data_IF_729189351238
#
_entry.id   IF_729189351238
#
_cell.length_a   1.000
_cell.length_b   1.000
_cell.length_c   1.000
_cell.angle_alpha   90.00
_cell.angle_beta   90.00
_cell.angle_gamma   90.00
#
_symmetry.space_group_name_H-M   'P 1'
#
loop_
_entity.id
_entity.type
_entity.pdbx_description
1 polymer ?
#
# COMPACT_ATOMS: atom_id res chain seq x y z
N UNK A 1 8.99 -1.22 -6.28
CA UNK A 1 8.77 -3.31 -6.11
C UNK A 1 8.03 -4.12 -7.02
N UNK A 2 8.47 -4.95 -7.52
CA UNK A 2 8.28 -5.52 -9.00
C UNK A 2 7.99 -6.99 -8.74
N UNK A 3 7.38 -7.12 -9.75
CA UNK A 3 6.57 -8.91 -10.34
C UNK A 3 7.46 -9.19 -11.72
N UNK A 4 7.85 -10.33 -11.73
CA UNK A 4 8.74 -11.34 -13.15
C UNK A 4 8.17 -12.83 -12.82
N UNK A 5 8.27 -13.43 -13.78
CA UNK A 5 7.75 -14.99 -14.08
C UNK A 5 9.21 -15.65 -13.51
N UNK A 6 9.07 -16.62 -12.73
CA UNK A 6 10.05 -17.27 -12.26
C UNK A 6 10.82 -18.13 -13.24
N UNK A 7 11.83 -18.13 -13.97
CA UNK A 7 12.11 -18.46 -15.03
C UNK A 7 12.71 -20.24 -15.02
N UNK A 8 12.21 -21.23 -15.62
CA UNK A 8 12.77 -22.30 -16.08
C UNK A 8 13.47 -22.82 -16.98
N UNK A 9 15.40 -23.16 -16.57
CA UNK A 9 16.25 -22.96 -17.56
C UNK A 9 15.53 -24.16 -18.75
N UNK A 10 15.04 -23.93 -19.82
CA UNK A 10 14.25 -24.70 -20.83
C UNK A 10 15.58 -24.85 -21.80
N UNK A 11 15.62 -25.91 -22.52
CA UNK A 11 16.81 -26.38 -23.57
C UNK A 11 15.95 -25.74 -25.12
N UNK A 12 16.51 -25.50 -25.67
CA UNK A 12 16.05 -24.53 -27.31
C UNK A 12 16.06 -26.01 -28.12
N UNK A 13 14.78 -26.37 -28.62
CA UNK A 13 14.36 -26.70 -29.73
C UNK A 13 13.60 -25.41 -30.44
N UNK A 14 14.05 -25.24 -31.51
CA UNK A 14 13.34 -24.53 -32.62
C UNK A 14 13.19 -25.14 -33.57
N UNK A 15 11.41 -25.01 -33.82
CA UNK A 15 10.22 -25.07 -34.74
C UNK A 15 9.54 -23.55 -35.01
N UNK A 16 9.61 -22.72 -36.12
CA UNK A 16 9.01 -22.10 -36.54
C UNK A 16 7.40 -22.37 -36.84
N UNK A 17 6.80 -21.28 -36.81
CA UNK A 17 5.71 -20.98 -37.55
C UNK A 17 4.67 -19.92 -36.82
N UNK A 18 4.38 -19.05 -37.92
CA UNK A 18 3.51 -18.08 -37.90
C UNK A 18 3.29 -16.79 -36.42
N UNK A 19 3.75 -15.65 -37.42
CA UNK A 19 3.29 -14.85 -36.32
C UNK A 19 2.20 -13.89 -36.56
N UNK A 20 0.94 -14.22 -35.57
CA UNK A 20 -0.22 -12.96 -35.42
C UNK A 20 0.24 -12.23 -34.40
N UNK A 21 -0.35 -10.74 -34.80
CA UNK A 21 -0.12 -9.92 -34.11
C UNK A 21 -0.09 -10.37 -32.57
N UNK A 22 0.93 -9.60 -31.63
CA UNK A 22 0.99 -9.99 -30.15
C UNK A 22 -0.36 -8.87 -29.98
N UNK A 23 -1.26 -10.55 -29.40
CA UNK A 23 -1.91 -9.47 -28.24
C UNK A 23 -1.35 -10.19 -27.31
N UNK A 24 -1.09 -8.98 -25.91
CA UNK A 24 -0.71 -8.68 -24.84
C UNK A 24 -1.99 -9.95 -24.04
N UNK A 25 -1.14 -11.23 -23.93
CA UNK A 25 -1.63 -12.25 -23.02
C UNK A 25 -1.04 -11.70 -21.61
N UNK A 26 -2.41 -11.54 -21.25
CA UNK A 26 -2.38 -11.62 -19.64
C UNK A 26 -1.98 -13.11 -18.88
N UNK A 27 -1.23 -12.92 -17.80
CA UNK A 27 -0.52 -14.17 -17.43
C UNK A 27 -2.06 -15.22 -17.06
N UNK A 28 -0.96 -16.72 -17.29
CA UNK A 28 -2.30 -17.65 -17.54
C UNK A 28 -2.21 -18.26 -15.90
N UNK A 29 -3.45 -18.95 -15.45
CA UNK A 29 -3.53 -20.19 -14.57
C UNK A 29 -2.51 -20.40 -14.58
N UNK A 30 -1.65 -21.31 -13.20
CA UNK A 30 -0.75 -22.15 -12.99
C UNK A 30 0.63 -21.74 -13.28
N UNK A 31 0.81 -20.24 -13.72
CA UNK A 31 2.10 -19.80 -14.06
C UNK A 31 2.50 -19.32 -12.75
N UNK A 32 4.20 -19.55 -12.48
CA UNK A 32 4.82 -19.10 -11.36
C UNK A 32 5.38 -17.99 -11.18
N UNK A 33 5.24 -16.68 -10.39
CA UNK A 33 5.65 -15.70 -10.07
C UNK A 33 6.60 -15.65 -8.95
N UNK A 34 7.62 -14.81 -9.25
CA UNK A 34 8.65 -13.92 -7.54
C UNK A 34 8.13 -12.43 -7.91
N UNK A 35 7.63 -11.94 -6.45
CA UNK A 35 7.58 -10.65 -6.22
C UNK A 35 8.96 -9.94 -5.83
N UNK A 36 9.54 -9.21 -6.22
CA UNK A 36 11.03 -8.72 -5.39
C UNK A 36 10.75 -7.75 -4.64
N UNK A 37 11.05 -7.11 -3.42
CA UNK A 37 10.44 -6.48 -2.31
C UNK A 37 11.92 -5.11 -2.37
N UNK A 38 11.58 -4.12 -2.44
CA UNK A 38 12.30 -2.93 -2.32
C UNK A 38 12.41 -2.24 -0.94
N UNK A 39 12.63 -1.94 0.31
CA UNK A 39 12.21 -1.49 1.24
C UNK A 39 11.31 -1.73 2.18
N UNK A 40 10.82 -2.96 1.79
CA UNK A 40 9.80 -3.58 2.84
C UNK A 40 10.44 -4.73 3.84
N UNK A 41 10.05 -3.82 5.53
CA UNK A 41 10.43 -4.14 6.26
C UNK A 41 9.61 -5.07 7.01
N UNK A 42 9.74 -6.65 7.65
CA UNK A 42 9.30 -7.21 8.03
C UNK A 42 7.74 -6.59 8.84
N UNK A 43 6.96 -7.28 9.53
CA UNK A 43 6.23 -6.76 10.44
C UNK A 43 6.55 -7.83 11.79
N UNK A 44 6.32 -7.07 13.43
CA UNK A 44 5.83 -8.61 14.66
C UNK A 44 4.97 -9.28 14.37
N UNK A 45 4.79 -10.29 14.68
CA UNK A 45 3.69 -11.26 14.94
C UNK A 45 2.56 -10.69 15.68
N UNK A 46 2.58 -9.75 17.03
CA UNK A 46 2.19 -9.15 17.54
C UNK A 46 1.09 -8.29 16.91
N UNK A 47 1.83 -7.38 15.32
CA UNK A 47 0.88 -6.43 15.08
C UNK A 47 0.72 -6.85 13.78
N UNK A 48 0.61 -8.28 13.24
CA UNK A 48 -0.10 -8.62 11.91
C UNK A 48 0.89 -9.62 10.89
N UNK A 49 0.74 -9.92 9.92
CA UNK A 49 1.41 -10.88 8.62
C UNK A 49 0.94 -10.28 7.54
N UNK A 50 1.92 -10.11 6.86
CA UNK A 50 1.58 -9.92 5.59
C UNK A 50 1.31 -11.01 4.85
N UNK A 51 -0.21 -10.83 4.07
CA UNK A 51 -0.97 -11.57 3.18
C UNK A 51 -0.78 -11.17 1.29
N UNK A 52 -0.23 -11.98 0.53
CA UNK A 52 -0.52 -11.38 -0.77
C UNK A 52 -1.82 -12.15 -1.67
N UNK A 53 -2.34 -11.28 -2.29
CA UNK A 53 -3.62 -11.55 -2.84
C UNK A 53 -2.99 -11.29 -4.79
N UNK A 54 -4.21 -12.05 -5.11
CA UNK A 54 -4.24 -12.23 -6.67
C UNK A 54 -5.81 -12.01 -7.01
N UNK A 55 -6.01 -10.96 -7.57
CA UNK A 55 -7.37 -10.58 -8.32
C UNK A 55 -7.76 -10.82 -9.34
N UNK A 56 -8.81 -10.94 -9.99
CA UNK A 56 -9.57 -10.56 -11.29
C UNK A 56 -10.29 -9.81 -11.61
N UNK A 57 -10.85 -9.35 -10.35
CA UNK A 57 -11.78 -8.05 -10.64
C UNK A 57 -12.88 -8.45 -9.54
N UNK A 58 -13.65 -9.94 -9.69
CA UNK A 58 -14.40 -9.96 -9.12
C UNK A 58 -14.23 -11.59 -8.00
N UNK A 59 -12.73 -12.11 -8.16
CA UNK A 59 -12.76 -13.50 -7.16
C UNK A 59 -11.43 -12.61 -6.96
N UNK A 60 -11.13 -12.76 -5.33
CA UNK A 60 -9.88 -13.06 -4.62
C UNK A 60 -9.12 -13.80 -3.86
N UNK A 61 -8.02 -14.13 -3.81
CA UNK A 61 -7.37 -15.61 -3.43
C UNK A 61 -6.07 -15.18 -2.52
N UNK A 62 -5.72 -15.48 -1.87
CA UNK A 62 -4.47 -15.49 -1.01
C UNK A 62 -3.84 -16.30 -1.66
N UNK A 63 -2.41 -16.19 -2.35
CA UNK A 63 -1.51 -16.84 -2.31
C UNK A 63 -0.20 -16.86 -1.43
N UNK A 64 0.01 -16.63 -0.46
CA UNK A 64 0.55 -16.78 0.83
C UNK A 64 0.84 -15.80 1.43
N UNK A 65 1.76 -15.87 2.88
CA UNK A 65 1.74 -14.86 3.51
C UNK A 65 3.15 -15.20 3.90
N UNK A 66 3.87 -13.42 4.15
CA UNK A 66 5.52 -13.55 4.38
C UNK A 66 5.84 -13.73 6.02
N UNK A 67 6.89 -13.72 6.23
CA UNK A 67 7.26 -14.50 7.83
C UNK A 67 7.03 -13.43 8.25
N UNK A 68 6.52 -12.85 9.57
CA UNK A 68 6.56 -12.25 10.32
C UNK A 68 8.21 -12.01 10.89
N UNK A 69 8.16 -11.09 11.87
CA UNK A 69 9.77 -10.94 12.01
C UNK A 69 10.10 -9.14 12.58
N UNK A 70 11.12 -8.81 12.24
CA UNK A 70 11.58 -7.21 13.13
C UNK A 70 11.59 -6.35 12.20
N UNK A 71 10.93 -5.34 12.40
CA UNK A 71 10.84 -3.58 11.59
C UNK A 71 12.60 -3.48 10.86
N UNK A 72 13.74 -4.33 11.34
CA UNK A 72 15.14 -4.42 11.13
C UNK A 72 15.14 -5.49 9.58
N UNK A 73 14.28 -6.08 9.64
CA UNK A 73 14.73 -7.84 8.78
C UNK A 73 13.95 -6.74 7.62
N UNK A 74 14.46 -6.91 6.13
CA UNK A 74 13.62 -7.54 5.31
C UNK A 74 12.74 -8.46 4.83
N UNK A 75 11.80 -8.24 3.92
CA UNK A 75 10.80 -9.60 3.68
C UNK A 75 11.30 -10.47 2.76
N UNK A 76 12.22 -10.09 1.75
CA UNK A 76 12.87 -10.71 0.68
C UNK A 76 12.11 -11.48 -0.48
N UNK A 77 12.59 -12.13 -1.30
CA UNK A 77 11.61 -12.01 -2.57
C UNK A 77 10.83 -13.23 -2.00
N UNK A 78 9.58 -13.15 -2.89
CA UNK A 78 8.20 -14.61 -2.31
C UNK A 78 7.69 -14.93 -3.78
N UNK A 79 7.87 -15.86 -3.95
CA UNK A 79 7.17 -17.06 -5.02
C UNK A 79 5.75 -17.59 -4.58
N UNK A 80 4.66 -17.49 -5.69
CA UNK A 80 3.63 -18.04 -6.00
C UNK A 80 3.27 -18.60 -7.21
N UNK A 81 2.28 -19.71 -7.20
CA UNK A 81 1.48 -19.96 -8.54
C UNK A 81 0.14 -19.53 -8.89
N UNK A 82 0.10 -18.70 -9.64
CA UNK A 82 -1.29 -17.66 -10.08
C UNK A 82 -2.72 -18.91 -10.39
N UNK A 83 -3.67 -18.56 -9.02
CA UNK A 83 -4.64 -19.57 -8.96
C UNK A 83 -5.45 -18.97 -9.61
N UNK A 84 -5.99 -17.55 -10.72
CA UNK A 84 -6.64 -17.33 -11.39
C UNK A 84 -6.77 -17.26 -12.55
N UNK A 85 -7.21 -17.61 -13.49
CA UNK A 85 -7.26 -17.35 -14.80
C UNK A 85 -7.73 -15.84 -14.95
N UNK A 86 -6.93 -15.09 -16.19
CA UNK A 86 -7.41 -13.67 -16.47
C UNK A 86 -6.75 -12.62 -14.82
N UNK A 87 -6.07 -13.26 -13.98
CA UNK A 87 -5.72 -12.39 -13.28
C UNK A 87 -5.60 -11.05 -13.17
N UNK A 88 -5.56 -9.94 -12.72
CA UNK A 88 -5.70 -8.19 -13.00
C UNK A 88 -4.74 -7.89 -12.48
N UNK A 89 -4.63 -8.05 -11.47
CA UNK A 89 -3.61 -7.29 -10.12
C UNK A 89 -3.24 -8.43 -9.00
N UNK A 90 -1.98 -7.77 -8.35
CA UNK A 90 -1.69 -8.04 -6.88
C UNK A 90 -1.82 -7.52 -6.19
N UNK A 91 -1.89 -7.91 -5.42
CA UNK A 91 -2.03 -7.06 -3.94
C UNK A 91 -0.86 -7.34 -2.73
N UNK A 92 -0.47 -6.90 -1.38
CA UNK A 92 -0.23 -7.00 -0.22
C UNK A 92 -1.20 -6.29 0.58
N UNK A 93 -1.52 -6.64 1.63
CA UNK A 93 -2.29 -6.25 2.68
C UNK A 93 -1.93 -6.89 4.11
N UNK A 94 -2.02 -5.82 5.17
CA UNK A 94 -1.80 -6.39 6.57
C UNK A 94 -2.27 -7.03 7.59
N UNK A 95 -2.85 -8.54 7.18
CA UNK A 95 -3.44 -8.93 8.52
C UNK A 95 -3.27 -9.21 9.79
N UNK A 96 -4.51 -8.52 10.66
CA UNK A 96 -3.96 -8.59 12.10
C UNK A 96 -3.92 -9.96 12.49
N UNK A 97 -3.14 -10.30 13.70
CA UNK A 97 -3.03 -11.48 14.03
C UNK A 97 -4.04 -12.30 14.92
N UNK A 98 -5.03 -11.86 15.05
CA UNK A 98 -6.55 -12.11 14.97
C UNK A 98 -7.64 -11.82 14.45
N UNK A 99 -7.25 -12.06 13.20
CA UNK A 99 -8.32 -12.03 12.14
C UNK A 99 -9.83 -12.88 12.33
N UNK A 100 -10.87 -12.49 12.50
CA UNK A 100 -11.78 -12.98 12.51
C UNK A 100 -12.50 -13.33 11.07
N UNK A 101 -12.03 -12.59 9.71
CA UNK A 101 -11.94 -12.65 8.38
C UNK A 101 -11.25 -13.80 7.47
N UNK A 102 -11.92 -14.33 6.54
CA UNK A 102 -11.28 -15.31 5.79
C UNK A 102 -10.81 -14.05 4.70
N UNK A 103 -11.30 -12.69 4.16
CA UNK A 103 -11.06 -12.07 3.12
C UNK A 103 -10.22 -11.01 3.53
N UNK A 104 -9.50 -10.26 2.64
CA UNK A 104 -8.14 -9.65 2.86
C UNK A 104 -8.69 -8.18 4.00
N UNK A 105 -8.18 -7.47 4.82
CA UNK A 105 -8.17 -6.61 5.61
C UNK A 105 -8.26 -4.97 4.37
N UNK A 106 -8.17 -4.39 5.37
CA UNK A 106 -8.76 -2.99 4.23
C UNK A 106 -6.97 -2.18 4.24
N UNK A 107 -6.12 -2.66 5.11
CA UNK A 107 -4.98 -2.34 5.38
C UNK A 107 -3.76 -2.55 3.75
N UNK A 108 -4.21 -2.43 2.80
CA UNK A 108 -3.35 -2.75 1.79
C UNK A 108 -2.20 -1.60 1.44
N UNK A 109 -0.92 -2.36 1.85
CA UNK A 109 -0.04 -1.34 1.84
C UNK A 109 1.01 -1.52 0.44
N UNK A 110 0.88 -2.43 -0.72
CA UNK A 110 0.68 -2.39 -2.30
C UNK A 110 -0.14 -3.13 -2.67
N UNK A 111 -0.04 -2.51 -3.99
CA UNK A 111 -0.90 -2.93 -4.90
C UNK A 111 -0.10 -2.57 -6.47
N UNK A 112 -0.24 -3.52 -7.22
CA UNK A 112 -0.35 -3.62 -9.00
C UNK A 112 -1.07 -4.49 -9.72
N UNK A 113 -1.06 -3.65 -11.17
CA UNK A 113 -2.22 -4.69 -12.11
C UNK A 113 -0.84 -4.98 -13.09
N UNK A 114 -1.56 -6.55 -13.76
CA UNK A 114 -0.72 -6.87 -14.68
C UNK A 114 -0.29 -6.02 -16.01
N UNK A 115 0.87 -5.91 -16.33
CA UNK A 115 1.11 -5.65 -17.70
C UNK A 115 1.86 -6.77 -18.37
N UNK A 116 1.05 -8.13 -18.91
CA UNK A 116 1.33 -8.82 -19.37
C UNK A 116 2.09 -9.68 -18.40
N UNK A 117 3.01 -10.07 -18.30
CA UNK A 117 3.74 -11.26 -17.06
C UNK A 117 4.30 -10.44 -16.18
N UNK A 118 4.13 -8.97 -16.12
CA UNK A 118 5.05 -8.24 -14.79
C UNK A 118 3.99 -7.08 -14.52
N UNK A 119 4.13 -7.13 -12.97
CA UNK A 119 3.32 -6.22 -12.52
C UNK A 119 4.46 -4.99 -11.47
N UNK A 120 4.49 -3.78 -11.70
CA UNK A 120 5.13 -3.06 -10.43
C UNK A 120 4.09 -2.48 -9.37
N UNK A 121 4.49 -3.22 -7.70
CA UNK A 121 3.72 -2.81 -6.56
C UNK A 121 4.26 -1.33 -5.99
N UNK A 122 3.06 -0.34 -6.12
CA UNK A 122 3.10 0.91 -5.46
C UNK A 122 2.47 1.16 -3.89
N UNK A 123 2.47 2.09 -3.27
CA UNK A 123 2.51 2.17 -2.10
C UNK A 123 1.09 3.33 -2.41
N UNK A 124 1.65 4.19 -3.13
CA UNK A 124 0.75 4.95 -3.94
C UNK A 124 -0.65 4.68 -5.11
N UNK A 125 -1.58 4.75 -4.69
CA UNK A 125 -2.92 4.25 -4.66
C UNK A 125 -3.03 2.98 -4.40
N UNK A 126 -2.26 1.86 -3.33
CA UNK A 126 -2.76 1.34 -2.42
C UNK A 126 -3.03 1.99 -0.88
N UNK A 127 -2.70 3.24 -0.73
CA UNK A 127 -3.06 4.00 0.14
C UNK A 127 -3.59 5.02 -0.01
N UNK A 128 -3.99 5.11 -1.29
CA UNK A 128 -4.38 6.98 -1.26
C UNK A 128 -5.40 6.67 -2.55
N UNK A 129 -6.32 7.47 -3.15
CA UNK A 129 -7.25 7.23 -4.21
C UNK A 129 -6.82 7.24 -5.49
N UNK A 130 -5.14 7.19 -5.62
CA UNK A 130 -4.28 7.31 -6.76
C UNK A 130 -3.86 8.49 -6.73
N UNK A 131 -3.72 9.21 -5.59
CA UNK A 131 -2.97 11.00 -5.74
C UNK A 131 -1.46 10.70 -4.93
N UNK A 132 -0.68 11.10 -5.34
CA UNK A 132 0.44 10.75 -4.51
C UNK A 132 0.25 11.53 -3.11
N UNK A 133 1.20 10.70 -2.23
CA UNK A 133 1.45 11.56 -0.64
C UNK A 133 2.18 12.54 -0.68
N UNK A 134 1.15 14.39 -0.08
CA UNK A 134 2.12 15.29 -0.18
C UNK A 134 3.67 15.18 0.58
N UNK A 135 4.50 15.09 0.38
CA UNK A 135 6.10 15.11 0.90
C UNK A 135 6.24 16.15 1.10
N UNK A 136 5.61 17.64 1.17
CA UNK A 136 5.68 18.55 2.44
C UNK A 136 4.07 19.32 2.74
N UNK A 137 3.09 18.56 3.48
CA UNK A 137 1.69 19.35 3.95
C UNK A 137 1.87 20.87 3.83
N UNK A 138 2.78 21.47 4.66
CA UNK A 138 3.67 22.93 5.17
C UNK A 138 3.25 22.80 6.39
N UNK A 139 3.47 24.12 6.99
CA UNK A 139 3.28 24.43 8.15
C UNK A 139 2.75 24.88 8.89
N UNK A 140 2.23 24.56 9.55
CA UNK A 140 0.71 24.49 10.60
C UNK A 140 1.14 24.67 11.99
N UNK A 141 -0.34 25.58 12.73
CA UNK A 141 0.08 25.91 14.17
C UNK A 141 -1.02 25.45 14.73
N UNK A 142 0.00 24.56 15.45
CA UNK A 142 -1.61 24.44 17.22
C UNK A 142 -1.81 25.33 17.92
N UNK A 143 -3.17 25.41 18.20
CA UNK A 143 -3.86 26.07 19.04
C UNK A 143 -4.64 25.23 20.07
N UNK A 144 -4.16 25.55 21.67
CA UNK A 144 -5.17 25.18 22.38
C UNK A 144 -6.29 26.27 23.11
N UNK A 145 -7.36 26.18 22.75
CA UNK A 145 -8.27 27.78 22.86
C UNK A 145 -8.66 27.76 24.20
N UNK A 146 -7.93 28.68 25.39
CA UNK A 146 -8.22 29.16 26.48
C UNK A 146 -9.72 29.94 26.58
N UNK A 147 -11.47 29.06 26.78
CA UNK A 147 -12.39 30.03 26.92
C UNK A 147 -12.43 31.22 27.78
N UNK A 148 -11.19 31.41 28.27
CA UNK A 148 -10.85 32.62 30.09
C UNK A 148 -10.55 34.27 29.37
N UNK A 149 -11.60 34.82 29.62
CA UNK A 149 -11.03 36.34 29.56
C UNK A 149 -9.99 36.85 29.88
N UNK A 150 -9.32 36.41 31.35
CA UNK A 150 -8.25 36.21 32.37
C UNK A 150 -6.55 35.85 32.04
N UNK A 151 -6.49 34.93 30.86
CA UNK A 151 -5.32 34.41 30.23
C UNK A 151 -4.57 33.23 31.55
N UNK A 152 -5.85 33.07 31.80
CA UNK A 152 -5.57 31.50 32.89
C UNK A 152 -5.80 29.99 32.54
N UNK A 153 -5.28 29.15 32.10
CA UNK A 153 -6.09 28.21 31.62
C UNK A 153 -7.40 27.69 32.53
N UNK A 154 -8.17 27.54 31.68
CA UNK A 154 -9.48 27.38 32.90
C UNK A 154 -10.17 26.01 32.09
N UNK A 155 -10.70 24.82 31.57
CA UNK A 155 -11.20 23.71 32.04
C UNK A 155 -11.81 23.79 30.46
N UNK A 156 -11.07 22.35 29.38
CA UNK A 156 -11.80 21.43 29.20
C UNK A 156 -12.71 20.65 28.33
N UNK A 157 -13.06 22.02 27.52
CA UNK A 157 -13.89 22.27 26.39
C UNK A 157 -12.65 22.25 24.79
N UNK A 158 -11.50 22.97 25.16
CA UNK A 158 -10.31 23.16 24.58
C UNK A 158 -9.55 21.90 23.79
N UNK A 159 -10.46 22.20 22.22
CA UNK A 159 -10.13 21.45 21.05
C UNK A 159 -8.62 21.67 21.12
N UNK A 160 -7.62 20.67 20.03
CA UNK A 160 -6.65 20.77 19.73
C UNK A 160 -6.79 21.43 17.91
N UNK A 161 -6.68 22.69 18.09
CA UNK A 161 -6.82 23.52 16.57
C UNK A 161 -5.72 22.97 15.74
N UNK A 162 -5.60 22.97 14.53
CA UNK A 162 -4.68 22.26 13.87
C UNK A 162 -4.94 23.79 12.26
N UNK A 163 -4.12 24.62 11.81
CA UNK A 163 -4.65 25.22 10.83
C UNK A 163 -3.36 26.52 10.42
N UNK A 164 -3.22 26.51 9.20
CA UNK A 164 -2.46 27.68 8.71
C UNK A 164 -2.70 28.92 9.12
N UNK A 165 -1.81 29.57 9.93
CA UNK A 165 -2.01 31.13 9.94
C UNK A 165 -1.91 31.74 8.37
N UNK A 166 -0.78 32.06 7.54
CA UNK A 166 -0.53 32.64 6.72
C UNK A 166 -0.79 31.59 5.19
N UNK A 167 -2.16 31.27 5.04
CA UNK A 167 -2.33 30.74 3.71
C UNK A 167 -2.12 31.13 2.37
N UNK A 168 -1.00 32.03 2.43
CA UNK A 168 0.06 32.21 1.55
C UNK A 168 1.66 31.48 1.15
N UNK A 169 1.47 30.96 2.09
CA UNK A 169 2.80 29.91 2.61
C UNK A 169 3.01 28.47 2.53
N UNK A 170 1.17 28.19 2.23
CA UNK A 170 0.64 26.67 2.27
C UNK A 170 0.93 26.41 0.40
N UNK A 171 0.87 25.07 0.10
CA UNK A 171 0.58 24.71 -0.82
C UNK A 171 -0.76 25.09 -1.59
N UNK A 172 -2.26 24.85 -0.60
CA UNK A 172 -2.93 24.91 -0.85
C UNK A 172 -3.58 26.36 -0.66
N UNK A 173 -2.97 27.28 -0.91
CA UNK A 173 -3.56 28.43 -0.53
C UNK A 173 -4.68 28.62 0.49
N UNK A 174 -5.45 27.65 1.73
CA UNK A 174 -5.88 27.85 2.50
C UNK A 174 -5.99 27.93 3.84
N UNK A 175 -6.86 28.08 4.83
CA UNK A 175 -6.72 27.93 6.11
C UNK A 175 -6.38 26.72 6.64
N UNK A 176 -7.34 25.81 6.07
CA UNK A 176 -7.47 24.22 6.37
C UNK A 176 -6.06 23.44 6.45
N UNK A 177 -5.74 22.54 7.15
CA UNK A 177 -4.53 21.32 6.85
C UNK A 177 -5.68 20.74 5.84
N UNK A 178 -5.29 20.48 4.91
CA UNK A 178 -5.28 19.35 3.61
C UNK A 178 -4.52 18.36 3.45
N UNK A 179 -4.10 17.39 3.23
CA UNK A 179 -3.78 15.81 3.06
C UNK A 179 -4.40 15.08 2.07
N UNK A 180 -3.25 14.42 1.24
CA UNK A 180 -4.16 13.11 0.66
C UNK A 180 -5.33 12.44 1.31
N UNK A 181 -6.19 12.75 0.74
CA UNK A 181 -6.85 11.70 1.51
C UNK A 181 -6.58 9.70 1.03
N UNK A 182 -6.90 9.24 2.08
CA UNK A 182 -6.35 7.75 2.31
C UNK A 182 -7.21 6.70 2.12
N UNK A 183 -7.24 5.58 1.29
CA UNK A 183 -7.88 4.44 1.49
C UNK A 183 -8.17 3.92 2.89
N UNK A 184 -9.64 3.47 2.62
CA UNK A 184 -9.79 2.39 3.83
C UNK A 184 -8.60 1.71 5.11
N UNK A 185 -8.59 2.27 6.14
CA UNK A 185 -8.03 0.73 6.70
C UNK A 185 -6.43 1.79 7.02
N UNK A 186 -6.07 2.78 6.46
CA UNK A 186 -5.52 3.71 6.98
C UNK A 186 -5.85 5.47 7.69
N UNK A 187 -5.08 5.66 8.49
CA UNK A 187 -4.97 7.07 8.88
C UNK A 187 -3.74 7.55 8.95
N UNK A 188 -3.61 9.04 9.31
CA UNK A 188 -2.49 9.62 9.33
C UNK A 188 -2.24 10.04 10.89
N UNK A 189 -0.85 9.23 11.59
CA UNK A 189 -0.40 9.60 12.90
C UNK A 189 0.71 10.80 12.31
N UNK A 190 0.63 11.25 13.33
CA UNK A 190 1.65 12.40 13.51
C UNK A 190 1.96 12.60 15.15
N UNK A 191 3.20 13.41 15.36
CA UNK A 191 3.96 13.60 16.84
C UNK A 191 4.57 15.05 16.98
N UNK A 192 4.11 15.66 18.42
CA UNK A 192 4.99 16.52 18.38
C UNK A 192 6.11 16.70 18.71
N UNK A 193 7.06 17.23 18.10
CA UNK A 193 8.89 17.27 18.47
C UNK A 193 8.77 19.37 18.98
N UNK A 194 9.28 18.99 20.50
CA UNK A 194 9.58 20.11 21.17
C UNK A 194 10.91 20.46 20.96
#
# INVERSE_FOLDING_TARGET
>A
MRIRRAGAASLLVALGLTACGDEVVGPGEGETFEIVFDGLARIPAAQGTFTVWVHDGVDTVAVGTLAPGTDAEDVGPFTFTLPLAGARGVFLSVEPAADPSPGPSASVVLKGAFDGRSATLVGEGALTDGRPLQTDPGAHSLFTTSNNSQGYPSAENAGLWLFTLTPSRNVHGTREVKVTPLEPGWTYEGWLVW
#
